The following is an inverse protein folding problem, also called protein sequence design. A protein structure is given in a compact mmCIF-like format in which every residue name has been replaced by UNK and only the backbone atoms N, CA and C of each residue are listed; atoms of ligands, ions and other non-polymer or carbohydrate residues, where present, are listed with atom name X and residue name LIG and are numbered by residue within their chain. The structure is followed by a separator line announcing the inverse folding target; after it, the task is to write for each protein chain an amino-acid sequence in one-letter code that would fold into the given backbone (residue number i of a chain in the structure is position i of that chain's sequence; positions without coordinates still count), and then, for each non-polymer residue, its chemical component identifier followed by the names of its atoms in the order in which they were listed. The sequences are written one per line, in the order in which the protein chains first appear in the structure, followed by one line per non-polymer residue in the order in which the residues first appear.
data_IF_842337718848
#
_entry.id   IF_842337718848
#
_cell.length_a   1.000
_cell.length_b   1.000
_cell.length_c   1.000
_cell.angle_alpha   90.00
_cell.angle_beta   90.00
_cell.angle_gamma   90.00
#
_symmetry.space_group_name_H-M   'P 1'
#
loop_
_entity.id
_entity.type
_entity.pdbx_description
1 polymer ?
#
# COMPACT_ATOMS: atom_id res chain seq x y z
N UNK A 1 -25.35 -0.07 -5.78
CA UNK A 1 -24.45 1.10 -5.92
C UNK A 1 -23.39 0.18 -7.49
N UNK A 2 -23.51 0.80 -8.06
CA UNK A 2 -22.71 0.71 -9.43
C UNK A 2 -21.25 1.45 -9.43
N UNK A 3 -20.40 0.28 -8.71
CA UNK A 3 -18.61 0.55 -9.10
C UNK A 3 -17.95 1.05 -9.98
N UNK A 4 -17.43 2.28 -9.76
CA UNK A 4 -17.15 2.74 -10.95
C UNK A 4 -15.56 1.95 -10.99
N UNK A 5 -15.19 2.06 -12.43
CA UNK A 5 -13.73 1.35 -12.93
C UNK A 5 -12.47 1.65 -11.75
N UNK A 6 -12.42 3.29 -11.58
CA UNK A 6 -11.00 3.39 -10.38
C UNK A 6 -11.62 3.22 -9.33
N UNK A 7 -13.20 3.20 -8.66
CA UNK A 7 -13.48 2.13 -7.53
C UNK A 7 -12.84 0.77 -7.31
N UNK A 8 -13.50 0.18 -8.37
CA UNK A 8 -13.16 -1.41 -8.28
C UNK A 8 -11.45 -1.28 -8.31
N UNK A 9 -10.54 -0.83 -9.38
CA UNK A 9 -8.94 -0.95 -8.97
C UNK A 9 -8.98 -0.58 -7.92
N UNK A 10 -8.83 0.41 -7.29
CA UNK A 10 -8.12 0.93 -5.91
C UNK A 10 -8.84 0.00 -4.60
N UNK A 11 -10.15 -0.65 -4.85
CA UNK A 11 -10.42 -1.58 -3.59
C UNK A 11 -10.07 -2.90 -3.97
N UNK A 12 -9.77 -3.26 -5.26
CA UNK A 12 -8.68 -4.34 -5.55
C UNK A 12 -7.46 -4.13 -5.30
N UNK A 13 -6.99 -3.19 -5.18
CA UNK A 13 -5.08 -2.60 -4.58
C UNK A 13 -5.76 -3.75 -3.61
N UNK A 14 -6.19 -2.58 -2.42
CA UNK A 14 -6.24 -2.70 -1.24
C UNK A 14 -6.86 -4.36 -0.51
N UNK A 15 -7.34 -4.75 -1.33
CA UNK A 15 -7.54 -5.97 -0.98
C UNK A 15 -6.35 -6.84 -1.19
N UNK A 16 -5.93 -7.13 -2.50
CA UNK A 16 -4.66 -7.38 -2.60
C UNK A 16 -3.11 -7.35 -1.25
N UNK A 17 -2.98 -6.01 -0.83
CA UNK A 17 -2.22 -5.46 -0.27
C UNK A 17 -2.39 -6.14 0.97
N UNK A 18 -3.86 -5.82 1.27
CA UNK A 18 -3.97 -6.48 2.82
C UNK A 18 -3.77 -8.24 2.40
N UNK A 19 -3.97 -8.87 1.62
CA UNK A 19 -3.58 -10.44 1.37
C UNK A 19 -2.18 -10.30 1.37
N UNK A 20 -1.32 -9.61 0.74
CA UNK A 20 -0.50 -9.64 1.01
C UNK A 20 0.70 -9.33 2.16
N UNK A 21 0.11 -8.06 2.89
CA UNK A 21 0.40 -8.29 4.36
C UNK A 21 0.41 -9.74 5.34
N UNK A 22 -0.72 -10.18 5.41
CA UNK A 22 -1.06 -11.68 5.79
C UNK A 22 -0.22 -12.51 5.28
N UNK A 23 0.35 -12.18 3.53
CA UNK A 23 1.28 -13.55 3.68
C UNK A 23 2.82 -13.43 4.05
N UNK A 24 2.70 -12.15 3.59
CA UNK A 24 4.31 -11.76 4.43
C UNK A 24 4.27 -11.90 5.43
N UNK A 25 3.51 -11.63 6.73
CA UNK A 25 3.56 -11.51 8.58
C UNK A 25 3.54 -13.40 8.51
N UNK A 26 3.20 -14.16 7.68
CA UNK A 26 3.06 -15.73 8.39
C UNK A 26 4.56 -16.10 7.55
N UNK A 27 5.06 -16.06 6.52
CA UNK A 27 6.07 -16.38 5.95
C UNK A 27 7.33 -15.87 6.43
N UNK A 28 7.53 -14.92 6.86
CA UNK A 28 8.66 -13.96 6.98
C UNK A 28 8.41 -12.85 8.20
N UNK A 29 7.63 -13.38 9.46
CA UNK A 29 7.74 -12.45 10.51
C UNK A 29 8.73 -10.92 10.63
N UNK A 30 10.17 -11.62 10.94
CA UNK A 30 11.48 -11.24 10.87
C UNK A 30 11.28 -9.67 10.37
N UNK A 31 10.59 -9.78 9.27
CA UNK A 31 10.95 -8.54 8.15
C UNK A 31 10.14 -7.28 8.98
N UNK A 32 8.98 -7.41 9.86
CA UNK A 32 7.75 -6.62 10.54
C UNK A 32 8.84 -6.27 11.86
N UNK A 33 9.03 -7.59 12.16
CA UNK A 33 10.05 -7.03 14.07
C UNK A 33 11.29 -6.36 13.91
N UNK A 34 11.98 -6.59 12.77
CA UNK A 34 12.87 -5.65 12.42
C UNK A 34 12.76 -4.37 12.11
N UNK A 35 11.75 -3.67 10.87
CA UNK A 35 10.76 -2.48 10.79
C UNK A 35 10.27 -2.04 12.39
N UNK A 36 10.11 -2.51 12.96
CA UNK A 36 9.11 -1.75 14.23
C UNK A 36 10.42 -1.61 14.98
N UNK A 37 11.41 -2.41 15.36
CA UNK A 37 12.70 -2.62 16.43
C UNK A 37 11.92 -3.12 17.39
N UNK A 38 11.17 -4.04 17.69
CA UNK A 38 10.73 -4.07 18.98
C UNK A 38 11.54 -4.72 20.23
N UNK A 39 11.69 -4.45 21.11
CA UNK A 39 12.10 -4.80 22.31
C UNK A 39 11.56 -6.20 22.23
N UNK A 40 12.59 -7.55 22.83
CA UNK A 40 12.33 -8.89 22.78
C UNK A 40 11.37 -8.73 24.26
N UNK A 41 10.36 -9.86 23.93
CA UNK A 41 8.77 -10.19 24.59
C UNK A 41 7.59 -9.53 24.40
N UNK A 42 7.31 -8.56 23.58
CA UNK A 42 6.26 -8.01 23.05
C UNK A 42 5.48 -8.13 21.95
N UNK A 43 6.48 -9.15 21.25
CA UNK A 43 6.37 -9.14 20.05
C UNK A 43 4.58 -9.61 19.43
N UNK A 44 4.37 -10.65 19.61
CA UNK A 44 3.07 -11.28 18.84
C UNK A 44 1.52 -10.06 19.45
N UNK A 45 1.98 -9.70 20.78
CA UNK A 45 0.54 -8.27 20.65
C UNK A 45 0.87 -7.61 20.10
N UNK A 46 2.14 -6.49 19.55
CA UNK A 46 2.63 -5.75 19.06
C UNK A 46 2.28 -5.86 17.59
N UNK A 47 2.16 -7.04 17.04
CA UNK A 47 2.45 -7.21 15.82
C UNK A 47 0.50 -7.46 15.88
N UNK A 48 -0.17 -8.27 16.41
CA UNK A 48 -1.92 -8.11 16.46
C UNK A 48 -1.97 -6.77 16.06
N UNK A 49 -1.55 -6.23 16.94
CA UNK A 49 -1.88 -4.35 17.29
C UNK A 49 -1.86 -3.56 15.93
N UNK A 50 -0.77 -3.92 15.97
CA UNK A 50 -0.22 -3.52 13.78
C UNK A 50 -1.24 -3.86 13.06
N UNK A 51 -1.43 -5.40 13.12
CA UNK A 51 -2.71 -5.46 11.84
C UNK A 51 -3.54 -5.13 12.02
N UNK A 52 -4.13 -5.62 13.27
CA UNK A 52 -5.50 -4.65 13.73
C UNK A 52 -5.08 -2.96 12.93
N UNK A 53 -4.93 -1.71 13.34
CA UNK A 53 -4.55 -1.11 12.83
C UNK A 53 -4.39 -0.84 11.44
N UNK A 54 -3.92 -1.62 10.74
CA UNK A 54 -3.74 -1.56 9.35
C UNK A 54 -4.74 -1.87 8.87
N UNK A 55 -5.55 -3.00 9.18
CA UNK A 55 -6.51 -3.50 9.10
C UNK A 55 -7.92 -2.44 8.60
N UNK A 56 -7.72 -1.66 9.97
CA UNK A 56 -8.85 -0.85 10.17
C UNK A 56 -8.63 0.76 9.57
N UNK A 57 -7.31 1.06 8.96
CA UNK A 57 -7.21 2.05 8.36
C UNK A 57 -7.67 1.65 6.71
N UNK A 58 -7.05 0.62 6.46
CA UNK A 58 -7.69 -0.20 5.13
C UNK A 58 -9.27 -0.16 4.67
N UNK A 59 -10.07 -0.87 5.85
CA UNK A 59 -11.36 -0.61 5.58
C UNK A 59 -11.93 0.93 5.63
N UNK A 60 -11.62 1.56 6.64
CA UNK A 60 -11.96 3.12 6.90
C UNK A 60 -11.75 4.08 5.24
N UNK A 61 -10.80 3.39 4.44
CA UNK A 61 -10.20 4.16 3.43
C UNK A 61 -11.06 3.51 2.26
N UNK A 62 -11.08 2.21 2.64
CA UNK A 62 -12.02 1.64 1.38
C UNK A 62 -13.60 1.82 1.78
N UNK A 63 -14.13 2.44 2.88
CA UNK A 63 -15.80 3.05 3.14
C UNK A 63 -15.08 4.40 2.53
N UNK A 64 -14.54 4.93 2.27
CA UNK A 64 -14.25 6.27 2.04
C UNK A 64 -14.26 6.19 0.91
N UNK A 65 -13.50 5.64 -0.31
CA UNK A 65 -13.83 4.97 -1.44
C UNK A 65 -15.01 4.91 -2.03
N UNK A 66 -15.83 3.74 -1.12
CA UNK A 66 -17.29 3.29 -1.67
C UNK A 66 -18.20 4.90 -1.40
N UNK A 67 -18.05 5.73 -0.48
CA UNK A 67 -18.79 6.58 -0.32
C UNK A 67 -18.23 8.13 -0.91
N UNK A 68 -17.41 8.05 -1.82
CA UNK A 68 -16.27 8.90 -2.85
C UNK A 68 -16.56 10.22 -2.27
N UNK A 69 -15.44 9.80 -0.77
CA UNK A 69 -15.08 11.03 -0.15
C UNK A 69 -14.03 12.10 -1.17
N UNK A 70 -13.82 13.03 -1.06
CA UNK A 70 -13.34 13.69 -1.72
C UNK A 70 -11.58 13.89 -1.32
N UNK A 71 -11.77 14.02 -0.42
CA UNK A 71 -10.67 13.72 1.11
C UNK A 71 -9.85 12.49 0.38
N UNK A 72 -10.41 11.23 0.65
CA UNK A 72 -9.76 10.21 0.84
C UNK A 72 -9.22 9.72 -0.80
N UNK A 73 -10.07 10.59 -1.99
CA UNK A 73 -10.19 10.48 -3.47
C UNK A 73 -8.05 10.95 -3.06
N UNK A 74 -7.99 12.62 -3.03
CA UNK A 74 -7.01 13.06 -2.57
C UNK A 74 -5.71 12.71 -1.83
N UNK A 75 -5.85 12.14 -0.81
CA UNK A 75 -5.42 10.86 -0.18
C UNK A 75 -4.56 9.98 -0.61
N UNK A 76 -5.05 8.94 -1.28
CA UNK A 76 -4.85 8.19 -2.15
C UNK A 76 -4.36 8.15 -3.47
N UNK A 77 -4.49 9.35 -4.29
CA UNK A 77 -3.76 10.44 -5.22
C UNK A 77 -2.63 10.23 -5.00
N UNK A 78 -1.97 10.83 -3.84
CA UNK A 78 -0.90 11.86 -3.23
C UNK A 78 -0.38 10.29 -3.08
N UNK A 79 -0.93 9.67 -1.93
CA UNK A 79 -0.21 8.29 -1.86
C UNK A 79 0.17 7.21 -2.51
N UNK A 80 -0.19 7.36 -3.80
CA UNK A 80 -0.07 6.68 -4.76
C UNK A 80 1.21 6.84 -5.80
N UNK A 81 1.05 8.00 -5.82
CA UNK A 81 2.15 8.86 -7.52
C UNK A 81 3.40 9.25 -6.32
N UNK A 82 3.10 9.60 -4.79
CA UNK A 82 4.05 9.74 -4.18
C UNK A 82 4.70 8.48 -3.51
N UNK A 83 4.05 7.58 -2.35
CA UNK A 83 4.71 6.53 -2.04
C UNK A 83 4.76 5.52 -3.36
N UNK A 84 4.21 5.34 -3.96
CA UNK A 84 4.97 4.05 -5.44
C UNK A 84 6.04 4.57 -6.14
N UNK A 85 6.17 5.90 -6.14
CA UNK A 85 6.97 6.87 -7.03
C UNK A 85 8.21 6.14 -6.14
N UNK A 86 8.44 6.96 -5.16
CA UNK A 86 9.74 6.03 -4.30
C UNK A 86 9.92 5.08 -3.91
N UNK A 87 9.15 3.93 -4.16
CA UNK A 87 9.19 2.66 -3.37
C UNK A 87 10.33 2.04 -5.01
N UNK A 88 10.18 2.43 -6.00
CA UNK A 88 11.05 2.15 -6.73
C UNK A 88 12.56 1.79 -6.75
N UNK A 89 13.13 3.74 -6.89
CA UNK A 89 13.92 4.23 -6.69
C UNK A 89 14.71 3.53 -5.53
N UNK A 90 13.84 3.24 -4.05
CA UNK A 90 14.46 2.76 -3.18
C UNK A 90 14.61 1.57 -3.11
N UNK A 91 14.16 0.60 -4.01
CA UNK A 91 14.12 -0.63 -3.93
C UNK A 91 15.72 -0.87 -5.20
N UNK A 92 15.60 0.13 -6.21
CA UNK A 92 17.16 -0.22 -6.84
C UNK A 92 17.92 0.63 -6.24
N UNK A 93 17.83 0.97 -4.92
CA UNK A 93 19.04 1.51 -4.56
C UNK A 93 19.50 0.47 -3.60
N UNK A 94 18.25 -0.32 -2.99
CA UNK A 94 18.74 -1.41 -1.84
C UNK A 94 19.51 -2.82 -3.06
N UNK A 95 19.11 -2.79 -4.08
CA UNK A 95 19.54 -3.66 -4.92
C UNK A 95 21.08 -3.83 -5.21
N UNK A 96 21.22 -2.34 -5.23
CA UNK A 96 22.69 -1.93 -5.29
C UNK A 96 22.95 -1.92 -4.48
N UNK A 97 23.26 -2.09 -3.21
CA UNK A 97 23.79 -3.04 -2.04
C UNK A 97 24.45 -1.22 -1.11
N UNK A 98 23.57 0.24 -1.69
CA UNK A 98 23.66 1.52 -1.84
C UNK A 98 22.73 1.68 -0.59
N UNK A 99 21.72 1.04 -0.13
CA UNK A 99 20.70 0.89 0.70
C UNK A 99 20.89 -0.13 1.99
N UNK A 100 20.69 -0.27 3.14
CA UNK A 100 20.57 -1.35 3.72
C UNK A 100 19.18 -1.98 3.21
N UNK A 101 19.50 -3.23 2.96
CA UNK A 101 17.88 -3.68 2.18
C UNK A 101 16.94 -4.36 3.36
N UNK A 102 15.42 -3.30 3.49
CA UNK A 102 14.43 -3.27 4.30
C UNK A 102 14.10 -4.75 4.52
N UNK A 103 14.65 -5.98 3.73
CA UNK A 103 14.25 -7.35 3.43
C UNK A 103 15.28 -7.98 2.40
N UNK A 104 14.68 -9.64 2.60
CA UNK A 104 15.22 -10.52 1.22
C UNK A 104 15.02 -9.98 0.20
N UNK A 105 15.80 -10.51 -1.01
CA UNK A 105 15.76 -9.82 -2.17
C UNK A 105 14.36 -10.12 -2.72
N UNK A 106 13.84 -11.21 -2.38
CA UNK A 106 12.50 -11.41 -3.18
C UNK A 106 10.92 -10.17 -2.61
N UNK A 107 11.86 -9.91 -1.68
CA UNK A 107 11.11 -8.43 -0.69
C UNK A 107 11.00 -7.50 -1.18
N UNK A 108 12.28 -6.89 -1.52
CA UNK A 108 12.90 -5.92 -2.36
C UNK A 108 12.09 -5.65 -3.79
N UNK A 109 12.05 -6.59 -4.46
CA UNK A 109 11.56 -6.97 -5.55
C UNK A 109 10.36 -6.51 -5.38
N UNK A 110 9.63 -7.62 -4.75
CA UNK A 110 7.56 -7.56 -4.87
C UNK A 110 7.51 -5.71 -4.62
N UNK A 111 8.04 -5.38 -3.49
CA UNK A 111 7.91 -3.75 -3.18
C UNK A 111 8.22 -2.92 -4.19
N UNK A 112 9.32 -2.59 -5.30
CA UNK A 112 9.22 -2.47 -6.92
C UNK A 112 8.51 -2.68 -7.88
N UNK A 113 7.65 -3.90 -7.85
CA UNK A 113 6.29 -3.82 -8.44
C UNK A 113 5.22 -3.64 -7.80
N UNK A 114 5.19 -3.50 -6.32
CA UNK A 114 3.56 -2.79 -5.71
C UNK A 114 4.12 -1.00 -6.29
N UNK A 115 5.13 -0.59 -6.34
CA UNK A 115 5.28 0.92 -6.16
C UNK A 115 5.31 0.84 -7.70
N UNK A 116 5.33 -0.01 -8.69
CA UNK A 116 4.95 0.41 -10.24
C UNK A 116 3.61 0.44 -10.34
N UNK A 117 2.89 -0.38 -9.36
CA UNK A 117 1.45 -0.69 -9.80
C UNK A 117 0.32 0.31 -9.28
N UNK A 118 1.20 0.77 -7.65
CA UNK A 118 0.15 1.89 -7.23
C UNK A 118 0.73 3.20 -7.83
N UNK A 119 1.73 3.62 -8.83
CA UNK A 119 1.72 4.91 -9.60
C UNK A 119 0.92 4.68 -10.82
N UNK A 120 1.10 3.41 -11.22
CA UNK A 120 0.03 3.31 -12.51
C UNK A 120 -1.30 3.59 -12.25
N UNK A 121 -2.04 2.94 -11.09
CA UNK A 121 -3.36 3.36 -10.61
C UNK A 121 -3.49 5.08 -10.50
N UNK A 122 -2.17 5.33 -9.38
CA UNK A 122 -2.61 6.62 -9.14
C UNK A 122 -2.63 7.62 -10.67
N UNK A 123 -1.39 7.30 -11.48
CA UNK A 123 -1.79 8.18 -12.88
C UNK A 123 -3.35 8.08 -13.59
N UNK A 124 -3.89 6.58 -13.46
CA UNK A 124 -5.48 6.60 -13.88
C UNK A 124 -6.37 7.15 -13.45
N UNK A 125 -6.10 7.64 -11.79
CA UNK A 125 -7.12 8.21 -10.99
C UNK A 125 -7.07 9.47 -11.51
N UNK A 126 -5.68 10.34 -11.82
CA UNK A 126 -5.25 11.70 -12.60
C UNK A 126 -6.12 11.55 -13.45
N UNK A 127 -5.41 10.79 -14.41
CA UNK A 127 -6.34 10.86 -16.03
C UNK A 127 -8.01 10.83 -16.06
N UNK A 128 -8.91 10.21 -14.94
CA UNK A 128 -10.21 10.39 -14.86
C UNK A 128 -10.71 11.42 -13.81
N UNK A 129 -9.67 11.89 -13.09
CA UNK A 129 -10.09 13.35 -12.08
C UNK A 129 -9.90 13.83 -13.56
N UNK A 130 -9.47 14.94 -14.61
CA UNK A 130 -9.15 15.46 -15.63
C UNK A 130 -10.77 15.60 -16.12
N UNK A 131 -11.15 14.18 -16.46
CA UNK A 131 -11.78 14.27 -17.40
C UNK A 131 -13.60 14.21 -16.52
N UNK A 132 -13.67 13.46 -15.30
CA UNK A 132 -15.17 13.27 -14.50
C UNK A 132 -15.03 14.23 -13.10
N UNK A 133 -14.16 14.34 -12.73
CA UNK A 133 -13.69 14.85 -11.27
C UNK A 133 -13.22 13.72 -10.46
N UNK A 134 -13.46 13.90 -9.01
CA UNK A 134 -13.00 13.06 -8.38
C UNK A 134 -13.94 11.77 -7.83
N UNK A 135 -13.71 11.03 -8.21
CA UNK A 135 -14.38 9.61 -8.27
C UNK A 135 -15.05 9.53 -9.28
N UNK A 136 -14.93 10.42 -10.58
CA UNK A 136 -16.07 10.43 -11.43
C UNK A 136 -16.63 9.52 -11.80
N UNK A 137 -17.99 9.52 -12.96
CA UNK A 137 -19.48 8.61 -12.65
C UNK A 137 -19.14 8.75 -14.01
#
# INVERSE_FOLDING_TARGET
MVVNRTQSLVLGFFVFAWISLVVILLMDPAIYDRALKLPNGLHPLVGLAFLGALSALIAFLSIGVLRRWRWTFWLILVAFLIGGALRVPASVLELAGILVPAGPTWYVVFQAVLGLVQVGIGILMLAEYRRAGAWGS
#
